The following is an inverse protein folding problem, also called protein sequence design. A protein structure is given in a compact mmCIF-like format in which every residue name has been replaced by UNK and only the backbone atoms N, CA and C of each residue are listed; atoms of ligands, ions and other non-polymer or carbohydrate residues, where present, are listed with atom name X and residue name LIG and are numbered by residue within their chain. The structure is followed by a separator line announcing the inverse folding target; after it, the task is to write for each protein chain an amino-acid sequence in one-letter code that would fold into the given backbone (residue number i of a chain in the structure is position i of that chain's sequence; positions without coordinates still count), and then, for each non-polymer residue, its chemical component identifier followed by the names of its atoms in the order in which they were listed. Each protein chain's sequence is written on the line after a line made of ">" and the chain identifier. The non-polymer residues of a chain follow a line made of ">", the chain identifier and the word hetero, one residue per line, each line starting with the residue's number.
data_IF_183063309605
#
_entry.id   IF_183063309605
#
_cell.length_a   1.000
_cell.length_b   1.000
_cell.length_c   1.000
_cell.angle_alpha   90.00
_cell.angle_beta   90.00
_cell.angle_gamma   90.00
#
_symmetry.space_group_name_H-M   'P 1'
#
loop_
_entity.id
_entity.type
_entity.pdbx_description
1 polymer ?
#
# COMPACT_ATOMS: atom_id res chain seq x y z
N UNK A 1 43.41 -2.99 19.50
CA UNK A 1 42.51 -4.01 18.65
C UNK A 1 41.20 -3.82 18.38
N UNK A 2 40.61 -3.46 17.36
CA UNK A 2 39.02 -3.46 17.40
C UNK A 2 38.38 -4.33 16.60
N UNK A 3 37.53 -5.39 17.52
CA UNK A 3 36.87 -6.63 17.07
C UNK A 3 35.66 -6.28 15.88
N UNK A 4 35.57 -6.48 14.68
CA UNK A 4 34.34 -6.59 13.88
C UNK A 4 34.01 -7.29 14.19
N UNK A 5 32.89 -7.18 14.83
CA UNK A 5 31.77 -8.68 15.05
C UNK A 5 30.80 -8.50 13.49
N UNK A 6 31.21 -9.66 12.72
CA UNK A 6 30.49 -9.35 12.04
C UNK A 6 28.85 -10.30 11.89
N UNK A 7 27.71 -9.46 11.65
CA UNK A 7 26.65 -9.86 11.57
C UNK A 7 26.53 -10.83 10.78
N UNK A 8 26.19 -12.08 11.16
CA UNK A 8 25.62 -13.35 10.77
C UNK A 8 24.44 -13.12 9.47
N UNK A 9 24.70 -12.89 8.03
CA UNK A 9 23.85 -13.22 7.19
C UNK A 9 22.53 -14.21 7.36
N UNK A 10 21.49 -14.31 7.62
CA UNK A 10 21.00 -15.56 7.91
C UNK A 10 20.41 -15.70 6.09
N UNK A 11 20.84 -16.76 5.76
CA UNK A 11 20.18 -17.05 4.49
C UNK A 11 18.64 -17.34 4.73
N UNK A 12 17.63 -16.76 4.62
CA UNK A 12 16.30 -17.16 4.47
C UNK A 12 16.22 -17.73 3.19
N UNK A 13 15.60 -18.76 2.93
CA UNK A 13 15.05 -19.00 2.23
C UNK A 13 14.18 -18.14 0.86
N UNK A 14 14.97 -18.36 0.05
CA UNK A 14 13.89 -17.19 -0.79
C UNK A 14 12.62 -17.91 -1.55
N UNK A 15 11.19 -17.56 -1.00
CA UNK A 15 10.08 -17.29 -1.30
C UNK A 15 10.34 -17.05 -2.40
N UNK A 16 9.79 -17.66 -4.15
CA UNK A 16 9.61 -17.31 -5.10
C UNK A 16 8.63 -16.51 -5.09
N UNK A 17 8.77 -15.12 -5.20
CA UNK A 17 7.63 -13.95 -5.13
C UNK A 17 7.56 -13.97 -6.79
N UNK A 18 6.43 -13.95 -7.03
CA UNK A 18 5.66 -13.88 -8.52
C UNK A 18 5.33 -12.63 -8.36
N UNK A 19 5.89 -12.07 -9.29
CA UNK A 19 5.95 -10.51 -10.00
C UNK A 19 5.19 -10.49 -11.09
N UNK A 20 3.87 -10.24 -11.05
CA UNK A 20 3.11 -9.92 -12.62
C UNK A 20 3.20 -8.34 -13.08
N UNK A 21 3.16 -8.31 -14.38
CA UNK A 21 3.29 -6.90 -14.60
C UNK A 21 4.40 -5.54 -14.86
N UNK A 22 5.54 -6.15 -13.90
CA UNK A 22 6.56 -5.35 -13.95
C UNK A 22 7.30 -5.04 -15.39
N UNK A 23 7.38 -5.86 -16.63
CA UNK A 23 7.96 -5.45 -17.37
C UNK A 23 7.25 -4.98 -18.35
N UNK A 24 5.48 -4.57 -17.66
CA UNK A 24 4.78 -3.61 -18.27
C UNK A 24 4.43 -2.35 -17.75
N UNK A 25 5.53 -1.55 -16.76
CA UNK A 25 5.95 -0.63 -16.03
C UNK A 25 7.24 0.07 -16.32
N UNK A 26 8.17 0.33 -17.32
CA UNK A 26 9.15 0.20 -17.73
C UNK A 26 10.27 1.47 -17.09
N UNK A 27 9.37 2.79 -16.70
CA UNK A 27 9.36 3.84 -16.11
C UNK A 27 9.56 3.17 -14.17
N UNK A 28 9.24 2.55 -14.04
CA UNK A 28 9.57 2.47 -12.48
C UNK A 28 10.80 2.91 -11.88
N UNK A 29 10.97 3.52 -11.18
CA UNK A 29 12.24 3.91 -10.45
C UNK A 29 13.07 2.75 -9.84
N UNK A 30 14.18 2.74 -9.99
CA UNK A 30 15.18 1.66 -8.89
C UNK A 30 14.89 1.83 -7.27
N UNK A 31 14.52 3.41 -6.91
CA UNK A 31 14.24 3.47 -5.55
C UNK A 31 12.69 2.99 -4.71
N UNK A 32 11.60 2.94 -5.95
CA UNK A 32 10.48 2.78 -5.81
C UNK A 32 10.78 0.67 -5.74
N UNK A 33 11.29 0.37 -7.05
CA UNK A 33 11.17 -1.06 -6.43
C UNK A 33 12.50 -1.72 -5.46
N UNK A 34 13.50 -0.82 -4.99
CA UNK A 34 13.88 -1.31 -3.44
C UNK A 34 12.96 -1.84 -2.62
N UNK A 35 12.39 0.21 -2.05
CA UNK A 35 10.89 -0.04 -1.42
C UNK A 35 10.23 -0.78 -1.59
N UNK A 36 9.41 -1.57 -2.35
CA UNK A 36 8.57 -2.52 -3.11
C UNK A 36 8.75 -3.48 -2.40
N UNK A 37 10.17 -4.15 -2.58
CA UNK A 37 10.62 -5.50 -2.53
C UNK A 37 10.83 -5.14 -0.86
N UNK A 38 11.68 -4.43 0.13
CA UNK A 38 11.74 -4.20 1.48
C UNK A 38 10.49 -5.05 1.99
N UNK A 39 9.56 -3.72 1.58
CA UNK A 39 8.06 -3.88 1.95
C UNK A 39 7.24 -5.48 1.61
N UNK A 40 7.93 -6.38 0.75
CA UNK A 40 7.11 -7.41 0.27
C UNK A 40 8.24 -8.67 1.33
N UNK A 41 9.48 -8.39 1.47
CA UNK A 41 9.92 -9.23 2.45
C UNK A 41 9.75 -9.11 3.95
N UNK A 42 9.18 -7.85 4.88
CA UNK A 42 8.14 -7.76 5.65
C UNK A 42 7.19 -8.53 5.84
N UNK A 43 6.36 -7.77 4.86
CA UNK A 43 4.84 -8.15 4.84
C UNK A 43 4.58 -9.55 3.91
N UNK A 44 5.55 -10.44 3.39
CA UNK A 44 5.67 -11.67 2.93
C UNK A 44 4.03 -12.36 2.08
N UNK A 45 3.76 -11.27 1.17
CA UNK A 45 2.94 -11.91 0.23
C UNK A 45 2.94 -12.53 -0.50
N UNK A 46 2.03 -13.88 -1.01
CA UNK A 46 2.74 -15.04 -2.22
C UNK A 46 2.61 -14.38 -3.72
N UNK A 47 2.12 -13.36 -3.95
CA UNK A 47 2.30 -12.31 -5.02
C UNK A 47 2.60 -10.74 -5.21
N UNK A 48 3.32 -10.15 -6.05
CA UNK A 48 3.30 -8.71 -6.25
C UNK A 48 2.81 -8.09 -7.73
N UNK A 49 1.42 -7.60 -7.59
CA UNK A 49 0.95 -7.21 -8.74
C UNK A 49 1.22 -5.70 -8.80
N UNK A 50 1.63 -5.40 -9.85
CA UNK A 50 1.59 -3.96 -10.37
C UNK A 50 0.71 -3.26 -11.20
N UNK A 51 -0.17 -2.20 -10.41
CA UNK A 51 -1.31 -2.12 -11.02
C UNK A 51 -0.80 -0.76 -12.16
N UNK A 52 -1.47 -0.68 -13.25
CA UNK A 52 -0.90 0.07 -14.71
C UNK A 52 -2.42 1.00 -15.02
N UNK A 53 -3.03 1.22 -14.21
CA UNK A 53 -4.04 1.67 -14.32
C UNK A 53 -5.70 2.05 -15.74
N UNK A 54 -5.14 0.33 -16.43
CA UNK A 54 -6.03 0.77 -17.15
C UNK A 54 -7.56 0.32 -17.19
N UNK A 55 -8.61 0.40 -18.33
CA UNK A 55 -9.69 -0.35 -18.11
C UNK A 55 -9.73 -1.62 -18.21
N UNK A 56 -8.61 -2.45 -18.69
CA UNK A 56 -8.63 -3.90 -18.47
C UNK A 56 -8.42 -4.38 -17.40
N UNK A 57 -7.32 -3.73 -16.73
CA UNK A 57 -6.99 -4.04 -15.03
C UNK A 57 -8.42 -3.62 -14.31
N UNK A 58 -9.18 -2.84 -14.49
CA UNK A 58 -10.15 -2.86 -13.88
C UNK A 58 -11.38 -3.46 -13.87
N UNK A 59 -11.53 -4.26 -15.38
CA UNK A 59 -12.44 -4.91 -15.42
C UNK A 59 -12.09 -6.51 -14.98
N UNK A 60 -10.79 -7.20 -15.22
CA UNK A 60 -9.98 -7.51 -14.20
C UNK A 60 -10.21 -7.61 -12.57
N UNK A 61 -9.55 -6.78 -12.09
CA UNK A 61 -9.61 -6.29 -10.58
C UNK A 61 -10.85 -6.50 -10.03
N UNK A 62 -12.02 -6.47 -10.55
CA UNK A 62 -13.27 -6.06 -10.12
C UNK A 62 -13.69 -7.51 -10.14
N UNK A 63 -13.83 -8.15 -11.48
CA UNK A 63 -14.33 -9.35 -10.98
C UNK A 63 -13.87 -10.26 -10.45
N UNK A 64 -12.47 -10.26 -10.11
CA UNK A 64 -11.38 -10.31 -9.21
C UNK A 64 -12.04 -10.43 -7.28
N UNK A 65 -12.72 -9.31 -7.31
CA UNK A 65 -13.03 -8.87 -6.25
C UNK A 65 -14.69 -9.43 -5.74
N UNK A 66 -15.41 -9.51 -6.85
CA UNK A 66 -16.57 -10.13 -6.78
C UNK A 66 -16.43 -11.49 -6.50
N UNK A 67 -16.03 -12.07 -7.27
CA UNK A 67 -15.39 -13.56 -6.99
C UNK A 67 -14.61 -13.63 -5.45
N UNK A 68 -13.94 -13.19 -4.45
CA UNK A 68 -13.94 -13.20 -3.83
C UNK A 68 -15.01 -12.56 -2.99
N UNK A 69 -15.44 -12.21 -2.78
CA UNK A 69 -16.46 -11.54 -1.90
C UNK A 69 -16.07 -10.52 -1.32
N UNK A 70 -15.32 -9.72 -1.61
CA UNK A 70 -15.00 -8.17 -1.40
C UNK A 70 -15.78 -7.35 -1.28
N UNK A 71 -16.63 -7.59 -3.19
CA UNK A 71 -17.41 -6.47 -3.41
C UNK A 71 -18.92 -7.39 -3.66
N UNK A 72 -20.25 -6.94 -3.79
CA UNK A 72 -21.08 -7.85 -4.26
C UNK A 72 -22.10 -6.95 -5.55
N UNK A 73 -22.36 -7.45 -6.75
CA UNK A 73 -22.85 -6.62 -7.79
C UNK A 73 -24.54 -5.93 -7.08
N UNK A 74 -24.69 -4.54 -7.35
CA UNK A 74 -26.20 -4.33 -7.24
C UNK A 74 -26.79 -4.81 -8.41
N UNK A 75 -28.04 -4.40 -8.79
CA UNK A 75 -28.88 -4.52 -9.81
C UNK A 75 -28.28 -3.61 -10.69
N UNK A 76 -27.71 -4.22 -11.66
CA UNK A 76 -27.32 -3.34 -12.87
C UNK A 76 -28.32 -2.89 -13.75
N UNK A 77 -29.48 -3.28 -14.01
CA UNK A 77 -30.68 -2.70 -14.57
C UNK A 77 -31.03 -1.39 -14.10
N UNK A 78 -30.66 -0.89 -12.62
CA UNK A 78 -31.44 0.37 -12.14
C UNK A 78 -29.91 0.97 -12.04
N UNK A 79 -28.99 0.12 -11.37
CA UNK A 79 -27.34 1.16 -11.17
C UNK A 79 -26.63 0.43 -12.02
N UNK A 80 -26.18 0.52 -13.08
CA UNK A 80 -25.08 0.14 -14.09
C UNK A 80 -23.86 0.64 -13.22
N UNK A 81 -22.88 -0.76 -13.03
CA UNK A 81 -21.62 -0.10 -12.33
C UNK A 81 -21.54 -0.06 -10.80
N UNK A 82 -22.69 0.08 -10.58
CA UNK A 82 -22.75 -0.14 -8.98
C UNK A 82 -22.02 -1.69 -7.99
N UNK A 83 -21.28 -1.02 -7.28
CA UNK A 83 -21.01 -1.96 -5.80
C UNK A 83 -21.20 -1.74 -4.94
N UNK A 84 -21.51 -3.16 -4.30
CA UNK A 84 -21.82 -2.73 -2.81
C UNK A 84 -20.45 -3.71 -1.88
N UNK A 85 -20.06 -2.51 -1.09
CA UNK A 85 -18.73 -3.18 -0.05
C UNK A 85 -19.56 -3.35 1.09
N UNK A 86 -19.39 -3.80 2.30
CA UNK A 86 -19.53 -3.75 3.49
C UNK A 86 -18.27 -4.29 4.50
N UNK A 87 -18.05 -3.25 5.31
CA UNK A 87 -16.88 -3.72 6.42
C UNK A 87 -17.12 -3.90 7.51
N UNK A 88 -16.77 -4.93 8.47
CA UNK A 88 -17.06 -5.28 9.56
C UNK A 88 -17.56 -4.29 10.86
N UNK A 89 -18.22 -4.28 11.41
CA UNK A 89 -18.86 -3.11 12.67
C UNK A 89 -17.72 -2.08 12.97
N UNK A 90 -16.80 -2.93 13.80
CA UNK A 90 -15.58 -2.36 14.49
C UNK A 90 -14.60 -1.56 13.60
N UNK A 91 -14.92 -1.36 11.83
CA UNK A 91 -13.83 -1.23 11.20
C UNK A 91 -14.69 0.16 10.59
N UNK A 92 -13.24 1.18 11.61
CA UNK A 92 -13.42 2.35 11.53
C UNK A 92 -12.54 3.25 10.36
N UNK A 93 -12.86 4.14 9.99
CA UNK A 93 -12.16 4.69 8.55
C UNK A 93 -10.64 5.68 9.60
N UNK A 94 -11.12 5.89 10.98
CA UNK A 94 -10.15 6.79 11.67
C UNK A 94 -10.18 6.68 13.22
N UNK A 95 -9.34 6.10 14.04
CA UNK A 95 -9.16 5.77 15.46
C UNK A 95 -8.33 7.15 15.89
N UNK A 96 -8.89 8.11 16.36
CA UNK A 96 -7.90 9.09 16.71
C UNK A 96 -6.94 8.94 17.74
N UNK A 97 -7.33 7.76 19.13
CA UNK A 97 -6.37 7.26 20.14
C UNK A 97 -5.16 6.48 19.65
N UNK A 98 -5.18 6.14 17.86
CA UNK A 98 -4.33 5.25 17.18
C UNK A 98 -3.86 5.60 16.12
N UNK A 99 -3.93 7.10 16.05
CA UNK A 99 -3.51 8.05 14.35
C UNK A 99 -2.48 8.88 15.64
N UNK A 100 -0.97 8.75 14.90
CA UNK A 100 0.06 9.34 15.50
C UNK A 100 0.92 10.00 14.28
N UNK A 101 1.43 10.77 15.15
CA UNK A 101 2.06 12.20 13.81
C UNK A 101 3.62 11.71 14.17
N UNK A 102 4.70 11.19 13.35
CA UNK A 102 5.97 11.00 13.47
C UNK A 102 6.75 12.07 12.79
N UNK A 103 6.90 13.05 13.60
CA UNK A 103 8.26 14.23 13.10
C UNK A 103 8.99 14.11 13.88
N UNK A 104 10.17 14.55 13.56
CA UNK A 104 12.09 14.26 14.56
C UNK A 104 11.47 14.82 15.97
N UNK A 105 10.67 16.11 15.93
CA UNK A 105 10.41 16.92 17.24
C UNK A 105 9.06 16.70 17.36
N UNK A 106 8.50 16.61 18.54
CA UNK A 106 7.09 16.54 18.54
C UNK A 106 6.12 18.13 18.59
N UNK A 107 7.12 18.85 18.38
CA UNK A 107 6.29 20.50 18.24
C UNK A 107 5.67 20.30 16.83
N UNK A 108 6.17 19.69 15.95
CA UNK A 108 6.47 19.84 14.46
C UNK A 108 4.68 19.28 14.27
N UNK A 109 4.75 18.00 14.98
CA UNK A 109 3.37 17.41 15.05
C UNK A 109 2.33 18.13 15.21
N UNK A 110 1.98 19.29 16.14
CA UNK A 110 0.97 20.02 16.78
C UNK A 110 0.20 20.03 17.22
N UNK A 111 -0.46 20.90 18.43
CA UNK A 111 -1.04 20.90 19.46
C UNK A 111 -2.04 19.87 19.60
N UNK A 112 -3.25 19.34 18.44
CA UNK A 112 -3.72 18.38 18.72
C UNK A 112 -3.79 16.51 18.30
N UNK A 113 -2.55 16.23 17.50
CA UNK A 113 -2.68 15.54 17.60
C UNK A 113 -1.59 14.46 18.28
N UNK A 114 -1.72 13.25 18.69
CA UNK A 114 -0.99 12.23 19.20
C UNK A 114 0.80 11.94 18.06
N UNK A 115 1.87 12.14 19.00
CA UNK A 115 3.01 12.31 18.62
C UNK A 115 3.90 10.89 19.05
N UNK A 116 4.61 10.43 18.11
CA UNK A 116 5.40 9.33 18.20
C UNK A 116 6.48 9.24 17.92
N UNK A 117 7.88 9.34 18.38
CA UNK A 117 9.16 9.21 17.87
C UNK A 117 9.13 8.14 16.76
N UNK A 118 9.87 8.35 15.45
CA UNK A 118 9.73 7.88 14.25
C UNK A 118 10.14 6.48 14.71
N UNK A 119 11.72 6.32 15.20
CA UNK A 119 12.08 4.97 15.56
C UNK A 119 11.52 3.89 16.44
N UNK A 120 10.93 4.47 17.40
CA UNK A 120 9.22 3.97 17.78
C UNK A 120 8.43 3.45 16.91
N UNK A 121 8.00 4.10 15.98
CA UNK A 121 6.76 3.86 14.98
C UNK A 121 7.45 2.73 14.23
N UNK A 122 8.31 2.93 13.68
CA UNK A 122 9.02 1.99 12.47
C UNK A 122 9.28 0.80 13.13
N UNK A 123 9.59 1.00 14.30
CA UNK A 123 9.66 -0.26 15.26
C UNK A 123 8.50 -1.37 15.27
N UNK A 124 7.10 -0.45 16.17
CA UNK A 124 5.75 -1.02 15.98
C UNK A 124 5.46 -1.58 15.11
N UNK A 125 5.62 -0.62 13.91
CA UNK A 125 4.71 -1.12 12.60
C UNK A 125 5.28 -2.32 12.11
N UNK A 126 6.42 -2.32 11.95
CA UNK A 126 7.28 -3.43 11.70
C UNK A 126 7.23 -4.40 12.38
N UNK A 127 6.80 -4.51 13.27
CA UNK A 127 6.04 -6.04 14.27
C UNK A 127 4.72 -6.06 13.60
N UNK A 128 4.01 -5.31 13.89
CA UNK A 128 2.73 -5.30 13.15
C UNK A 128 2.77 -5.58 11.87
N UNK A 129 3.05 -4.98 10.99
CA UNK A 129 3.58 -5.36 9.47
C UNK A 129 4.08 -7.14 9.08
N UNK A 130 4.60 -7.43 9.99
CA UNK A 130 5.67 -8.55 10.03
C UNK A 130 4.68 -9.97 9.22
N UNK A 131 4.62 -10.22 7.89
CA UNK A 131 3.80 -11.31 7.70
C UNK A 131 2.78 -11.13 7.63
N UNK A 132 1.62 -9.89 7.40
CA UNK A 132 0.44 -9.63 7.55
C UNK A 132 -0.07 -9.87 6.09
N UNK A 133 0.75 -10.09 4.98
CA UNK A 133 0.35 -10.59 3.40
C UNK A 133 0.23 -11.75 3.41
N UNK A 134 0.63 -12.67 4.26
CA UNK A 134 0.94 -14.03 3.97
C UNK A 134 -0.97 -14.22 3.23
N UNK A 135 -0.33 -15.41 2.33
CA UNK A 135 -1.40 -15.91 1.67
C UNK A 135 -2.96 -15.01 0.76
N UNK A 136 -1.56 -13.72 -0.08
CA UNK A 136 -2.61 -12.89 -0.44
C UNK A 136 -1.75 -11.82 -1.59
N UNK A 137 -2.14 -11.26 -2.60
CA UNK A 137 -1.30 -10.23 -3.70
C UNK A 137 -1.62 -9.28 -2.74
N UNK A 138 0.10 -8.26 -3.43
CA UNK A 138 0.52 -6.90 -2.57
C UNK A 138 0.17 -6.22 -4.07
N UNK A 139 -0.71 -5.57 -3.95
CA UNK A 139 -1.31 -4.32 -5.34
C UNK A 139 -0.20 -3.29 -5.01
N UNK A 140 0.76 -3.14 -5.89
CA UNK A 140 1.55 -1.84 -5.59
C UNK A 140 0.63 -0.79 -7.20
N UNK A 141 0.04 0.00 -6.13
CA UNK A 141 -0.72 1.45 -6.78
C UNK A 141 -0.34 2.42 -6.83
N UNK A 142 0.55 2.59 -7.81
CA UNK A 142 0.96 4.24 -8.27
C UNK A 142 -0.16 5.44 -8.29
N UNK A 143 -0.10 6.26 -7.67
CA UNK A 143 -1.05 6.88 -7.88
C UNK A 143 -0.61 8.94 -7.87
N UNK A 144 -1.76 9.66 -8.36
CA UNK A 144 -1.30 11.12 -8.47
C UNK A 144 -3.11 11.52 -8.10
N UNK A 145 -2.35 12.72 -6.77
CA UNK A 145 -3.59 13.21 -6.60
C UNK A 145 -3.27 14.82 -7.45
N UNK A 146 -4.40 15.08 -7.43
CA UNK A 146 -4.48 16.63 -8.74
C UNK A 146 -4.45 16.48 -10.44
N UNK A 147 -4.30 17.17 -10.98
CA UNK A 147 -4.54 17.05 -12.65
C UNK A 147 -2.89 17.40 -12.62
N UNK A 148 -2.39 16.43 -13.77
CA UNK A 148 -1.29 16.20 -14.58
C UNK A 148 -0.72 17.06 -14.97
N UNK A 149 0.49 17.29 -14.83
CA UNK A 149 1.39 19.08 -14.79
C UNK A 149 1.10 19.97 -13.96
N UNK A 150 0.24 20.08 -12.55
CA UNK A 150 -0.03 20.72 -12.29
C UNK A 150 0.96 21.14 -11.02
N UNK A 151 1.49 21.90 -10.68
CA UNK A 151 2.58 22.27 -9.75
C UNK A 151 2.00 21.84 -8.06
N UNK A 152 0.84 21.50 -7.89
CA UNK A 152 0.31 21.28 -7.00
C UNK A 152 -0.15 19.87 -6.69
N UNK A 153 0.18 19.24 -7.21
CA UNK A 153 -0.03 17.90 -7.56
C UNK A 153 1.32 16.78 -6.71
N UNK A 154 0.70 15.42 -6.22
CA UNK A 154 1.38 15.14 -5.53
C UNK A 154 0.99 13.19 -6.09
N UNK A 155 2.33 12.77 -5.91
CA UNK A 155 2.17 11.47 -6.11
C UNK A 155 2.18 10.60 -5.17
N UNK A 156 1.96 9.65 -5.21
CA UNK A 156 2.30 8.48 -3.82
C UNK A 156 2.39 7.14 -4.85
N UNK A 157 2.90 6.03 -3.65
CA UNK A 157 2.59 4.63 -3.99
C UNK A 157 1.58 4.22 -2.43
N UNK A 158 1.08 3.43 -3.36
CA UNK A 158 0.58 2.78 -2.22
C UNK A 158 0.15 1.33 -2.42
N UNK A 159 0.92 0.61 -1.39
CA UNK A 159 0.99 -0.93 -1.20
C UNK A 159 -0.42 -1.39 -0.61
N UNK A 160 -1.03 -2.27 -0.74
CA UNK A 160 -1.73 -3.03 -0.05
C UNK A 160 -2.28 -4.05 -0.49
N UNK A 161 -2.72 -5.22 0.60
CA UNK A 161 -3.53 -6.40 -0.13
C UNK A 161 -5.14 -6.21 -0.07
N UNK A 162 -5.36 -5.47 -0.35
CA UNK A 162 -7.17 -5.57 -0.64
C UNK A 162 -7.37 -4.68 -1.72
N UNK A 163 -8.27 -5.82 -2.78
CA UNK A 163 -8.87 -5.08 -3.85
C UNK A 163 -10.19 -3.76 -3.36
N UNK A 164 -10.41 -3.73 -2.50
CA UNK A 164 -11.02 -2.96 -1.93
C UNK A 164 -11.16 -1.32 -2.31
N UNK A 165 -9.65 -1.51 -1.49
CA UNK A 165 -8.51 -0.15 -1.62
C UNK A 165 -8.22 0.35 -3.05
N UNK A 166 -7.88 -0.65 -4.14
CA UNK A 166 -7.05 -0.47 -4.96
C UNK A 166 -8.13 -0.52 -6.53
N UNK A 167 -9.96 -0.67 -5.90
CA UNK A 167 -10.97 0.21 -6.40
C UNK A 167 -11.22 1.26 -6.50
N UNK A 168 -11.27 2.01 -4.97
CA UNK A 168 -11.43 3.07 -4.53
C UNK A 168 -10.43 4.01 -4.84
N UNK A 169 -9.10 3.89 -4.86
CA UNK A 169 -8.00 4.32 -5.30
C UNK A 169 -7.92 5.03 -6.55
N UNK A 170 -9.00 3.80 -7.64
CA UNK A 170 -9.06 4.15 -8.88
C UNK A 170 -10.17 4.90 -9.26
N UNK A 171 -11.03 5.38 -8.20
CA UNK A 171 -12.31 6.46 -8.31
C UNK A 171 -11.49 7.89 -7.90
N UNK A 172 -10.64 7.74 -6.52
CA UNK A 172 -10.40 9.10 -5.90
C UNK A 172 -8.95 9.79 -6.75
N UNK A 173 -8.71 8.80 -7.36
CA UNK A 173 -7.04 9.00 -7.85
C UNK A 173 -6.49 9.40 -9.73
N UNK A 174 -5.77 9.34 -10.09
CA UNK A 174 -5.07 8.90 -11.49
C UNK A 174 -3.99 7.98 -11.04
N UNK A 175 -4.62 6.51 -11.26
CA UNK A 175 -3.81 5.66 -10.65
C UNK A 175 -2.70 4.90 -11.92
N UNK A 176 -1.81 4.08 -11.92
CA UNK A 176 -0.97 3.48 -12.94
C UNK A 176 0.13 4.64 -13.78
N UNK A 177 -0.06 4.45 -15.15
CA UNK A 177 1.29 4.53 -15.72
C UNK A 177 1.29 6.12 -15.63
N UNK A 178 0.39 6.96 -15.43
CA UNK A 178 0.42 8.67 -15.88
C UNK A 178 0.60 8.97 -14.44
N UNK A 179 0.71 8.57 -13.27
CA UNK A 179 1.36 8.81 -11.90
C UNK A 179 2.58 8.66 -12.05
N UNK A 180 3.46 7.53 -12.28
CA UNK A 180 4.77 6.99 -13.00
C UNK A 180 5.23 8.50 -13.64
N UNK A 181 4.74 8.49 -14.73
CA UNK A 181 5.13 9.51 -15.83
C UNK A 181 5.23 10.99 -14.98
N UNK A 182 4.12 11.22 -14.43
CA UNK A 182 4.12 12.85 -13.78
C UNK A 182 5.34 12.60 -12.22
N UNK A 183 5.79 11.49 -11.98
CA UNK A 183 6.39 11.45 -11.19
C UNK A 183 7.95 11.95 -11.72
N UNK A 184 8.23 11.20 -13.19
CA UNK A 184 9.43 11.77 -13.22
C UNK A 184 10.72 11.61 -12.92
N UNK A 185 11.51 11.76 -12.61
CA UNK A 185 12.71 11.81 -12.41
C UNK A 185 12.76 12.78 -10.71
N UNK A 186 11.64 13.33 -10.26
CA UNK A 186 11.65 13.29 -8.64
C UNK A 186 12.22 12.41 -7.79
N UNK A 187 12.59 13.07 -6.26
CA UNK A 187 13.35 11.67 -5.52
C UNK A 187 12.11 11.91 -4.64
N UNK A 188 10.89 12.65 -4.82
CA UNK A 188 9.78 12.49 -3.94
C UNK A 188 8.71 12.30 -3.72
N UNK A 189 8.17 11.46 -3.49
CA UNK A 189 7.02 10.09 -3.47
C UNK A 189 6.42 10.18 -1.99
N UNK A 190 5.19 9.96 -1.85
CA UNK A 190 4.61 9.46 -0.83
C UNK A 190 4.45 8.10 -0.43
N UNK A 191 4.68 7.36 0.40
CA UNK A 191 5.20 5.50 0.24
C UNK A 191 3.46 5.76 1.25
N UNK A 192 2.95 4.37 0.90
CA UNK A 192 1.68 4.32 1.90
C UNK A 192 1.58 2.80 2.08
N UNK A 193 1.66 2.04 2.93
CA UNK A 193 1.61 0.94 3.24
C UNK A 193 -0.04 0.40 4.16
N UNK A 194 -0.38 -0.04 3.61
CA UNK A 194 -2.07 -0.59 4.45
C UNK A 194 -1.98 -2.63 4.16
N UNK A 195 -2.85 -3.10 5.14
CA UNK A 195 -3.13 -4.43 4.87
C UNK A 195 -4.54 -4.35 5.54
N UNK A 196 -4.99 -5.60 5.16
CA UNK A 196 -6.88 -5.71 5.62
C UNK A 196 -6.53 -6.64 6.35
N UNK A 197 -5.05 -7.39 6.98
CA UNK A 197 -5.05 -8.35 8.04
C UNK A 197 -5.98 -8.21 9.30
N UNK A 198 -6.49 -9.08 10.21
CA UNK A 198 -6.97 -9.34 10.86
C UNK A 198 -5.31 -9.05 12.46
N UNK A 199 -5.73 -7.68 13.16
CA UNK A 199 -4.43 -7.59 14.67
C UNK A 199 -4.95 -8.74 15.44
N UNK A 200 -3.70 -9.82 15.65
CA UNK A 200 -4.41 -10.87 17.19
C UNK A 200 -3.94 -9.31 18.18
N UNK A 201 -5.01 -9.31 19.10
CA UNK A 201 -5.58 -8.70 20.19
C UNK A 201 -3.92 -8.46 20.93
N UNK A 202 -2.83 -9.44 20.81
CA UNK A 202 -1.21 -8.97 21.68
C UNK A 202 -0.67 -8.14 20.69
N UNK A 203 -1.08 -7.59 19.48
CA UNK A 203 -0.45 -6.96 18.47
C UNK A 203 -1.00 -5.50 18.50
N UNK A 204 -2.54 -4.98 19.63
CA UNK A 204 -2.94 -3.78 19.50
C UNK A 204 -1.92 -2.89 19.90
N UNK A 205 -2.27 -1.78 19.75
CA UNK A 205 -1.90 -0.53 20.62
C UNK A 205 -2.69 -0.10 21.81
#
# INVERSE_FOLDING_TARGET
>A
ALQKERIGVIKMSQTKITTNNEAQNPTVHGVLKTWVREMAELCRPDEIYWCNGSEEEKKHLTAEAIHHGDVEELNQQILPGCLYARSKENDVARVESLTFICTHSKEDAGPTNNWMAPKEAYQKLSEIFRGCMKGRTMYVVPFLMGVPGSKFNKVGVQLTDSLYVVLNMRIMTRMGKVALEEWGDSGDVTRCLHSRADLDDKKRF
#
